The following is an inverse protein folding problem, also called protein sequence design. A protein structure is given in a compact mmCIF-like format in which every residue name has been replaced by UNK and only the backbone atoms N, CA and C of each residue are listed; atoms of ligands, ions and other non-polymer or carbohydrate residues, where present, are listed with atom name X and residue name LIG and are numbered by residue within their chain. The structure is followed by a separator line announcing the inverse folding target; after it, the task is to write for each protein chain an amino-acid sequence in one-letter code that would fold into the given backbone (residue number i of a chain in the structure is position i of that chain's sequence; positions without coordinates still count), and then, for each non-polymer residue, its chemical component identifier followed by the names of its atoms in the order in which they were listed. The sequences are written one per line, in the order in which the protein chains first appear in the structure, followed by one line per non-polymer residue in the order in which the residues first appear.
data_IF_992700005297
#
_entry.id   IF_992700005297
#
_cell.length_a   1.000
_cell.length_b   1.000
_cell.length_c   1.000
_cell.angle_alpha   90.00
_cell.angle_beta   90.00
_cell.angle_gamma   90.00
#
_symmetry.space_group_name_H-M   'P 1'
#
loop_
_entity.id
_entity.type
_entity.pdbx_description
1 polymer ?
#
# COMPACT_ATOMS: atom_id res chain seq x y z
N UNK A 1 19.68 -50.03 1.50
CA UNK A 1 19.16 -49.68 0.05
C UNK A 1 18.73 -48.48 0.47
N UNK A 2 18.96 -47.35 -0.02
CA UNK A 2 18.60 -45.26 -0.68
C UNK A 2 17.90 -45.70 -1.66
N UNK A 3 17.10 -44.68 -1.14
CA UNK A 3 16.57 -43.56 -2.17
C UNK A 3 15.98 -42.30 -1.64
N UNK A 4 15.93 -41.38 -1.71
CA UNK A 4 16.52 -39.84 -2.67
C UNK A 4 15.34 -39.72 -3.57
N UNK A 5 14.52 -39.35 -3.88
CA UNK A 5 13.55 -38.85 -5.36
C UNK A 5 12.71 -37.51 -4.77
N UNK A 6 13.49 -36.15 -4.88
CA UNK A 6 12.44 -35.38 -6.13
C UNK A 6 11.36 -35.34 -6.22
N UNK A 7 10.93 -34.08 -5.54
CA UNK A 7 10.83 -32.87 -6.78
C UNK A 7 10.09 -32.63 -8.06
N UNK A 8 9.12 -31.98 -8.61
CA UNK A 8 8.51 -31.92 -9.46
C UNK A 8 7.35 -32.20 -10.05
N UNK A 9 6.50 -31.35 -10.92
CA UNK A 9 6.42 -30.17 -11.59
C UNK A 9 4.89 -29.44 -11.30
N UNK A 10 4.49 -28.21 -11.42
CA UNK A 10 3.49 -27.55 -11.38
C UNK A 10 2.58 -27.74 -12.68
N UNK A 11 1.61 -27.18 -12.22
CA UNK A 11 0.18 -26.81 -13.34
C UNK A 11 -0.45 -28.52 -13.73
N UNK A 12 -1.74 -28.90 -13.90
CA UNK A 12 -2.47 -29.23 -14.85
C UNK A 12 -3.78 -28.50 -14.81
N UNK A 13 -4.16 -27.75 -15.97
CA UNK A 13 -5.36 -27.32 -16.52
C UNK A 13 -6.72 -28.06 -16.18
N UNK A 14 -7.53 -27.03 -16.27
CA UNK A 14 -8.99 -27.47 -15.80
C UNK A 14 -10.05 -28.34 -17.15
N UNK A 15 -8.84 -29.18 -17.96
CA UNK A 15 -9.42 -29.96 -18.56
C UNK A 15 -9.26 -31.30 -18.77
N UNK A 16 -8.92 -32.31 -17.87
CA UNK A 16 -8.59 -33.67 -17.95
C UNK A 16 -10.07 -33.84 -17.00
N UNK A 17 -10.73 -33.40 -16.34
CA UNK A 17 -11.59 -33.95 -15.40
C UNK A 17 -12.68 -34.46 -16.04
N UNK A 18 -13.39 -34.48 -17.46
CA UNK A 18 -14.08 -35.09 -18.31
C UNK A 18 -14.07 -36.23 -19.31
N UNK A 19 -13.81 -36.96 -19.02
CA UNK A 19 -13.35 -38.08 -19.79
C UNK A 19 -13.74 -39.76 -18.85
N UNK A 20 -14.03 -39.78 -17.66
CA UNK A 20 -13.70 -40.94 -17.27
C UNK A 20 -14.83 -40.87 -16.04
N UNK A 21 -16.40 -41.51 -16.70
CA UNK A 21 -17.42 -41.59 -15.34
C UNK A 21 -18.75 -42.06 -16.21
N UNK A 22 -18.04 -42.97 -17.05
CA UNK A 22 -19.48 -44.03 -17.66
C UNK A 22 -19.57 -45.31 -16.85
N UNK A 23 -19.61 -45.61 -15.32
CA UNK A 23 -19.69 -46.55 -15.53
C UNK A 23 -20.14 -46.60 -13.70
N UNK A 24 -21.24 -46.91 -13.11
CA UNK A 24 -22.17 -46.81 -12.02
C UNK A 24 -21.59 -47.99 -11.31
N UNK A 25 -21.01 -47.27 -10.19
CA UNK A 25 -21.84 -48.02 -8.19
C UNK A 25 -21.56 -46.70 -7.67
N UNK A 26 -22.79 -46.64 -7.18
CA UNK A 26 -23.50 -45.24 -6.48
C UNK A 26 -22.92 -45.93 -4.64
N UNK A 27 -21.81 -44.98 -4.43
CA UNK A 27 -21.64 -44.79 -3.19
C UNK A 27 -21.45 -43.21 -2.64
N UNK A 28 -22.52 -42.67 -2.31
CA UNK A 28 -22.59 -41.48 -1.43
C UNK A 28 -21.14 -40.98 -1.08
N UNK A 29 -20.71 -40.19 -1.54
CA UNK A 29 -19.34 -39.58 -1.17
C UNK A 29 -20.51 -38.27 -0.76
N UNK A 30 -19.96 -38.03 0.24
CA UNK A 30 -20.63 -37.00 1.18
C UNK A 30 -19.87 -35.75 0.17
N UNK A 31 -20.35 -35.11 -0.48
CA UNK A 31 -20.14 -33.57 -0.87
C UNK A 31 -19.55 -32.39 0.71
N UNK A 32 -18.27 -32.07 0.18
CA UNK A 32 -18.18 -30.90 1.42
C UNK A 32 -19.34 -29.59 0.82
N UNK A 33 -19.94 -29.21 2.24
CA UNK A 33 -20.81 -28.28 2.47
C UNK A 33 -20.47 -27.32 1.33
N UNK A 34 -21.52 -26.13 0.65
CA UNK A 34 -20.70 -25.18 -0.14
C UNK A 34 -20.09 -24.17 1.37
N UNK A 35 -19.03 -23.96 1.39
CA UNK A 35 -18.54 -23.05 2.01
C UNK A 35 -19.91 -21.66 2.00
N UNK A 36 -19.87 -21.43 2.98
CA UNK A 36 -21.24 -20.21 3.21
C UNK A 36 -20.05 -19.49 2.96
N UNK A 37 -20.15 -18.24 1.47
CA UNK A 37 -19.35 -17.11 1.49
C UNK A 37 -20.66 -16.16 2.17
N UNK A 38 -19.70 -15.63 3.31
CA UNK A 38 -20.78 -14.47 3.77
C UNK A 38 -20.92 -13.39 1.92
N UNK A 39 -22.47 -13.13 2.22
CA UNK A 39 -22.31 -12.06 1.45
C UNK A 39 -21.36 -10.63 1.61
N UNK A 40 -20.96 -10.70 2.59
CA UNK A 40 -20.26 -9.22 3.07
C UNK A 40 -18.70 -9.36 2.20
N UNK A 41 -17.89 -11.07 1.90
CA UNK A 41 -16.84 -11.41 1.38
C UNK A 41 -17.16 -10.92 0.07
N UNK A 42 -18.14 -11.49 -0.78
CA UNK A 42 -18.23 -11.12 -2.04
C UNK A 42 -18.64 -9.77 -2.69
N UNK A 43 -19.24 -8.92 -1.12
CA UNK A 43 -19.14 -7.21 -1.46
C UNK A 43 -17.83 -6.65 -1.90
N UNK A 44 -17.08 -7.42 0.04
CA UNK A 44 -15.75 -6.85 -0.41
C UNK A 44 -14.68 -7.46 -1.33
N UNK A 45 -14.78 -8.24 -2.02
CA UNK A 45 -14.21 -8.56 -3.11
C UNK A 45 -14.60 -8.09 -4.54
N UNK A 46 -15.79 -7.40 -4.68
CA UNK A 46 -16.27 -6.93 -5.74
C UNK A 46 -15.73 -5.35 -5.66
N UNK A 47 -15.60 -4.96 -4.61
CA UNK A 47 -15.76 -3.14 -4.24
C UNK A 47 -14.36 -3.20 -4.78
N UNK A 48 -13.04 -4.10 -3.86
CA UNK A 48 -11.86 -4.14 -4.08
C UNK A 48 -11.44 -4.69 -5.86
N UNK A 49 -11.66 -5.07 -6.52
CA UNK A 49 -11.45 -5.22 -8.17
C UNK A 49 -12.29 -4.27 -9.26
N UNK A 50 -12.82 -3.54 -8.37
CA UNK A 50 -13.75 -2.47 -9.60
C UNK A 50 -13.16 -1.11 -9.21
N UNK A 51 -12.25 -0.75 -8.17
CA UNK A 51 -11.60 0.68 -7.54
C UNK A 51 -10.82 0.91 -8.25
N UNK A 52 -10.73 1.75 -9.74
CA UNK A 52 -9.52 2.22 -10.21
C UNK A 52 -8.66 3.00 -9.38
N UNK A 53 -8.85 3.47 -8.48
CA UNK A 53 -7.90 4.41 -7.79
C UNK A 53 -7.97 4.23 -6.42
N UNK A 54 -6.81 4.22 -6.14
CA UNK A 54 -6.55 3.76 -4.27
C UNK A 54 -5.86 5.01 -3.17
N UNK A 55 -6.14 5.10 -2.39
CA UNK A 55 -4.81 6.05 -1.99
C UNK A 55 -4.77 5.45 -0.42
N UNK A 56 -2.92 5.50 -0.92
CA UNK A 56 -2.60 4.52 0.16
C UNK A 56 -1.75 5.14 1.16
N UNK A 57 -1.97 5.17 2.41
CA UNK A 57 -1.34 6.05 3.28
C UNK A 57 -0.31 4.89 4.25
N UNK A 58 0.97 5.10 3.83
CA UNK A 58 2.04 4.60 4.32
C UNK A 58 2.44 4.87 5.84
N UNK A 59 2.55 4.51 6.55
CA UNK A 59 3.20 4.21 8.36
C UNK A 59 3.11 5.67 9.04
N UNK A 60 1.86 5.78 8.68
CA UNK A 60 1.12 7.27 9.64
C UNK A 60 0.62 6.96 10.39
N UNK A 61 2.11 6.28 11.21
CA UNK A 61 1.84 6.46 13.05
C UNK A 61 2.38 7.34 13.71
N UNK A 62 1.24 7.53 15.05
CA UNK A 62 1.91 8.29 16.26
C UNK A 62 3.59 8.03 16.14
N UNK A 63 4.53 7.22 16.23
CA UNK A 63 5.82 7.38 16.44
C UNK A 63 6.52 8.46 14.90
N UNK A 64 6.52 7.80 13.96
CA UNK A 64 6.91 8.60 13.08
C UNK A 64 6.41 10.12 12.52
N UNK A 65 5.21 11.01 13.06
CA UNK A 65 4.92 11.69 13.20
C UNK A 65 4.18 12.35 14.84
N UNK A 66 5.06 12.21 15.62
CA UNK A 66 5.34 12.71 17.23
C UNK A 66 6.18 14.34 16.79
N UNK A 67 6.27 14.65 17.65
CA UNK A 67 6.61 16.56 17.72
C UNK A 67 8.31 15.68 17.59
N UNK A 68 8.84 16.59 16.59
CA UNK A 68 10.64 16.60 16.62
C UNK A 68 11.19 17.09 18.37
N UNK A 69 11.92 16.21 18.37
CA UNK A 69 13.08 15.29 17.66
C UNK A 69 12.33 13.69 17.67
N UNK A 70 11.29 14.03 17.97
CA UNK A 70 11.14 11.85 18.34
C UNK A 70 10.16 11.47 16.97
N UNK A 71 9.42 12.49 16.01
CA UNK A 71 9.33 12.43 15.00
C UNK A 71 9.71 12.89 14.18
N UNK A 72 9.34 12.55 12.74
CA UNK A 72 10.32 13.29 11.53
C UNK A 72 10.82 15.24 11.60
N UNK A 73 11.36 15.64 11.00
CA UNK A 73 11.43 17.39 11.20
C UNK A 73 10.11 17.94 10.59
N UNK A 74 9.65 17.48 9.55
CA UNK A 74 8.25 17.82 9.18
C UNK A 74 6.75 17.55 9.38
N UNK A 75 7.44 16.82 10.96
CA UNK A 75 6.08 16.10 11.80
C UNK A 75 4.54 16.99 11.46
N UNK A 76 4.60 18.44 12.14
CA UNK A 76 3.43 19.21 11.73
C UNK A 76 2.73 19.07 10.12
N UNK A 77 3.82 19.58 9.62
CA UNK A 77 3.53 19.91 7.69
C UNK A 77 2.87 18.32 7.52
N UNK A 78 3.38 17.45 7.55
CA UNK A 78 2.96 16.30 7.00
C UNK A 78 1.45 15.92 7.77
N UNK A 79 1.72 16.06 9.20
CA UNK A 79 0.21 15.63 9.62
C UNK A 79 -0.78 16.24 8.80
N UNK A 80 -0.63 17.48 8.77
CA UNK A 80 -1.77 18.91 8.20
C UNK A 80 -2.07 18.06 6.67
N UNK A 81 -1.17 18.10 6.24
CA UNK A 81 -1.26 17.53 4.85
C UNK A 81 -2.08 16.30 4.08
N UNK A 82 -1.23 15.42 4.87
CA UNK A 82 -1.52 14.11 5.05
C UNK A 82 -3.72 13.86 5.02
N UNK A 83 -3.48 14.76 6.62
CA UNK A 83 -4.94 15.11 7.09
C UNK A 83 -5.89 15.22 6.02
N UNK A 84 -5.69 16.33 5.49
CA UNK A 84 -6.58 17.25 4.08
C UNK A 84 -6.23 16.33 3.19
N UNK A 85 -5.54 15.40 2.59
CA UNK A 85 -5.39 14.58 1.58
C UNK A 85 -6.80 13.25 2.01
N UNK A 86 -6.49 12.66 2.95
CA UNK A 86 -7.62 12.05 3.58
C UNK A 86 -9.36 12.16 3.38
N UNK A 87 -9.25 13.39 3.97
CA UNK A 87 -10.17 14.08 3.61
C UNK A 87 -10.61 14.69 2.17
N UNK A 88 -10.48 14.81 1.80
CA UNK A 88 -10.48 14.99 -0.27
C UNK A 88 -11.46 13.76 -0.76
N UNK A 89 -10.08 12.57 -0.15
CA UNK A 89 -10.36 11.04 -0.39
C UNK A 89 -11.68 10.98 -0.25
N UNK A 90 -12.15 10.99 1.28
CA UNK A 90 -13.00 10.69 1.62
C UNK A 90 -14.90 11.07 1.06
N UNK A 91 -14.23 12.28 1.03
CA UNK A 91 -15.70 13.12 0.04
C UNK A 91 -15.86 13.21 -1.26
N UNK A 92 -14.29 12.34 -2.30
CA UNK A 92 -15.01 12.62 -3.14
C UNK A 92 -15.85 11.63 -4.26
N UNK A 93 -16.39 11.69 -4.99
CA UNK A 93 -17.34 10.85 -6.06
C UNK A 93 -17.25 10.51 -7.45
N UNK A 94 -16.80 9.20 -7.56
CA UNK A 94 -16.21 7.84 -6.47
C UNK A 94 -15.79 8.22 -5.54
N UNK A 95 -15.86 7.58 -4.36
CA UNK A 95 -14.72 7.80 -2.86
C UNK A 95 -13.75 6.46 -3.69
N UNK A 96 -11.75 7.19 -4.02
CA UNK A 96 -11.16 6.04 -4.42
C UNK A 96 -11.13 4.98 -2.89
N UNK A 97 -10.44 3.64 -3.10
CA UNK A 97 -10.23 2.81 -2.34
C UNK A 97 -9.20 3.26 -1.18
N UNK A 98 -9.31 3.43 0.08
CA UNK A 98 -8.55 4.06 1.13
C UNK A 98 -7.97 2.96 1.95
N UNK A 99 -6.53 2.90 1.55
CA UNK A 99 -5.77 1.41 2.82
C UNK A 99 -4.73 2.15 3.56
N UNK A 100 -4.67 2.06 4.81
CA UNK A 100 -3.85 2.38 5.42
C UNK A 100 -2.94 1.11 6.12
N UNK A 101 -1.54 1.33 5.82
CA UNK A 101 -0.71 0.51 5.58
C UNK A 101 0.08 0.92 7.29
N UNK A 102 0.14 0.32 7.97
CA UNK A 102 0.93 0.49 9.39
C UNK A 102 2.68 -0.65 9.47
N UNK A 103 3.62 -0.11 9.74
CA UNK A 103 4.38 -0.64 10.03
C UNK A 103 4.49 -1.24 11.02
N UNK A 104 4.94 -2.63 11.54
CA UNK A 104 5.52 -3.47 12.63
C UNK A 104 6.53 -3.18 12.76
N UNK A 105 7.40 -2.29 13.65
CA UNK A 105 9.03 -2.56 14.03
C UNK A 105 9.24 -3.49 15.03
N UNK A 106 10.95 -3.60 15.12
CA UNK A 106 11.44 -4.62 15.41
C UNK A 106 11.04 -4.08 16.89
N UNK A 107 11.14 -5.63 17.61
CA UNK A 107 11.47 -4.84 19.84
C UNK A 107 12.09 -3.55 20.20
N UNK A 108 11.84 -2.56 20.44
CA UNK A 108 12.23 -1.81 20.80
C UNK A 108 12.37 -0.41 20.07
N UNK A 109 11.49 -0.54 19.00
CA UNK A 109 11.55 0.33 17.71
C UNK A 109 10.40 1.14 18.41
N UNK A 110 10.14 2.80 18.41
CA UNK A 110 9.68 3.31 18.57
C UNK A 110 8.04 3.14 17.94
N UNK A 111 7.92 2.25 16.62
CA UNK A 111 6.61 1.48 16.02
C UNK A 111 6.59 0.15 16.30
N UNK A 112 7.35 -0.08 17.11
CA UNK A 112 7.12 -1.75 17.78
C UNK A 112 5.61 -2.15 17.80
N UNK A 113 5.18 -3.33 17.53
CA UNK A 113 3.72 -3.82 17.17
C UNK A 113 2.99 -4.08 18.46
N UNK A 114 2.03 -3.08 18.93
CA UNK A 114 0.95 -2.91 19.43
C UNK A 114 1.92 -2.32 20.86
N UNK A 115 2.68 -1.22 20.52
CA UNK A 115 3.33 0.26 21.26
C UNK A 115 2.50 1.19 20.95
N UNK A 116 2.06 2.35 22.09
CA UNK A 116 1.70 3.82 21.77
C UNK A 116 2.34 4.27 20.32
N UNK A 117 3.51 4.09 20.21
CA UNK A 117 3.70 4.73 19.05
C UNK A 117 3.27 4.00 17.76
N UNK A 118 3.01 2.87 17.80
CA UNK A 118 2.78 1.92 16.61
C UNK A 118 1.39 2.44 16.43
N UNK A 119 0.28 3.12 16.95
CA UNK A 119 -0.30 3.11 16.44
C UNK A 119 -1.03 4.04 15.27
N UNK A 120 -2.36 3.95 14.45
CA UNK A 120 -2.13 4.84 13.70
C UNK A 120 -2.69 6.24 14.03
N UNK A 121 -1.98 7.67 13.30
CA UNK A 121 -2.61 8.75 13.73
C UNK A 121 -3.84 9.22 13.62
N UNK A 122 -4.27 8.41 11.83
CA UNK A 122 -5.39 9.11 12.11
C UNK A 122 -6.46 7.71 11.52
N UNK A 123 -6.95 7.98 12.66
CA UNK A 123 -8.13 6.98 12.69
C UNK A 123 -9.44 6.82 11.10
N UNK A 124 -8.94 4.89 10.68
CA UNK A 124 -9.71 4.53 9.55
C UNK A 124 -11.18 4.82 10.41
N UNK A 125 -11.96 4.77 9.15
CA UNK A 125 -13.29 4.69 8.85
C UNK A 125 -13.09 2.89 8.85
N UNK A 126 -14.80 2.56 9.43
CA UNK A 126 -14.97 1.09 8.88
C UNK A 126 -14.86 0.14 8.42
N UNK A 127 -15.24 0.96 6.59
CA UNK A 127 -14.84 0.44 5.31
C UNK A 127 -13.24 0.87 4.70
N UNK A 128 -12.75 1.42 5.46
CA UNK A 128 -11.22 1.73 5.12
C UNK A 128 -10.35 0.53 5.61
N UNK A 129 -9.31 -0.29 4.93
CA UNK A 129 -8.47 -1.09 5.36
C UNK A 129 -7.18 -0.82 6.26
N UNK A 130 -7.36 -1.44 7.18
CA UNK A 130 -5.67 -1.57 7.79
C UNK A 130 -4.52 -2.78 7.39
N UNK A 131 -3.49 -2.62 6.64
CA UNK A 131 -2.56 -3.51 7.02
C UNK A 131 -1.31 -3.54 7.47
N UNK A 132 -1.37 -4.58 8.33
CA UNK A 132 0.28 -4.44 8.99
C UNK A 132 1.12 -5.46 8.37
N UNK A 133 2.60 -4.26 8.09
CA UNK A 133 3.63 -4.73 7.63
C UNK A 133 4.98 -5.31 8.33
N UNK A 134 5.68 -5.76 7.92
CA UNK A 134 6.65 -6.34 8.38
C UNK A 134 8.41 -6.25 7.97
N UNK A 135 7.58 -5.64 6.19
CA UNK A 135 9.25 -4.90 4.93
C UNK A 135 9.13 -3.45 4.87
N UNK A 136 9.93 -3.43 4.12
CA UNK A 136 9.69 -1.68 3.83
C UNK A 136 8.90 -1.94 2.70
N UNK A 137 8.84 -2.65 1.80
CA UNK A 137 7.73 -2.82 0.85
C UNK A 137 6.26 -3.28 1.35
N UNK A 138 5.73 -2.87 0.97
CA UNK A 138 3.95 -2.68 1.58
C UNK A 138 3.59 -3.83 1.29
N UNK A 139 3.34 -4.72 -0.39
CA UNK A 139 3.24 -5.86 -0.71
C UNK A 139 3.77 -7.09 0.16
N UNK A 140 5.17 -6.62 0.14
CA UNK A 140 5.57 -8.01 0.49
C UNK A 140 5.19 -8.89 1.96
N UNK A 141 4.59 -10.03 1.66
CA UNK A 141 4.41 -10.43 3.04
C UNK A 141 2.77 -9.85 3.46
N UNK A 142 2.39 -9.42 2.22
CA UNK A 142 0.98 -8.88 2.78
C UNK A 142 -0.01 -9.56 2.08
N UNK A 143 -1.34 -8.90 2.36
CA UNK A 143 -2.53 -9.10 0.83
C UNK A 143 -3.11 -7.83 0.36
N UNK A 144 -2.22 -6.71 1.05
CA UNK A 144 -2.10 -5.57 -0.22
C UNK A 144 -2.35 -5.94 -1.54
N UNK A 145 -1.37 -6.89 -2.43
CA UNK A 145 -1.55 -7.21 -3.98
C UNK A 145 -2.80 -7.76 -4.34
N UNK A 146 -3.49 -8.14 -3.15
CA UNK A 146 -5.22 -9.21 -3.54
C UNK A 146 -6.07 -7.91 -3.33
N UNK A 147 -6.11 -6.77 -2.46
CA UNK A 147 -6.80 -5.67 -2.50
C UNK A 147 -6.59 -4.64 -3.78
N UNK A 148 -5.08 -4.36 -3.71
CA UNK A 148 -5.07 -3.25 -5.43
C UNK A 148 -4.78 -3.97 -6.63
N UNK A 149 -6.08 -4.02 -7.26
CA UNK A 149 -5.70 -4.63 -8.75
C UNK A 149 -4.39 -4.17 -9.59
N UNK A 150 -4.36 -4.82 -10.71
CA UNK A 150 -2.92 -4.06 -11.55
C UNK A 150 -2.92 -3.06 -12.21
N UNK A 151 -3.98 -2.71 -12.25
CA UNK A 151 -4.12 -1.84 -13.61
C UNK A 151 -4.87 -0.35 -12.52
N UNK A 152 -4.92 0.01 -11.32
CA UNK A 152 -5.28 0.66 -10.41
C UNK A 152 -4.22 1.65 -10.55
N UNK A 153 -4.74 3.25 -9.87
CA UNK A 153 -3.98 4.13 -9.85
C UNK A 153 -3.65 4.54 -8.31
N UNK A 154 -2.44 4.62 -8.07
CA UNK A 154 -1.99 4.57 -6.44
C UNK A 154 -2.05 5.36 -6.18
N UNK A 155 -2.49 6.28 -5.42
CA UNK A 155 -2.17 7.65 -4.87
C UNK A 155 -1.56 7.56 -3.78
N UNK A 156 -0.32 7.97 -3.14
CA UNK A 156 0.36 7.51 -2.23
C UNK A 156 0.60 9.21 -1.35
N UNK A 157 0.61 8.72 -0.36
CA UNK A 157 1.69 9.04 1.05
C UNK A 157 1.80 8.90 2.37
N UNK A 158 2.38 9.94 2.96
CA UNK A 158 2.87 8.86 4.24
C UNK A 158 4.55 8.87 4.90
N UNK A 159 5.14 7.90 5.47
CA UNK A 159 6.62 7.60 5.79
C UNK A 159 6.97 6.40 5.21
N UNK A 160 8.07 6.13 5.55
CA UNK A 160 9.50 7.33 5.25
C UNK A 160 9.96 7.25 3.67
N UNK A 161 9.91 8.69 3.37
CA UNK A 161 10.57 8.38 1.80
C UNK A 161 11.24 7.58 1.37
N UNK A 162 12.41 7.34 1.51
CA UNK A 162 13.47 6.55 1.60
C UNK A 162 13.46 5.04 1.64
N UNK A 163 12.51 4.95 2.54
CA UNK A 163 12.62 3.33 2.95
C UNK A 163 10.93 3.03 2.38
N UNK A 164 9.59 3.03 3.03
CA UNK A 164 8.37 2.66 2.77
C UNK A 164 7.65 3.07 1.17
N UNK A 165 8.47 4.28 1.07
CA UNK A 165 7.37 5.15 0.12
C UNK A 165 8.04 4.73 -0.91
N UNK A 166 9.09 4.90 -1.04
CA UNK A 166 10.43 4.14 -2.48
C UNK A 166 10.46 2.66 -2.74
N UNK A 167 10.55 1.84 -1.86
CA UNK A 167 10.26 0.48 -2.11
C UNK A 167 8.66 0.49 -2.50
N UNK A 168 7.74 0.75 -1.75
CA UNK A 168 6.03 0.36 -2.50
C UNK A 168 5.98 1.05 -3.79
N UNK A 169 6.11 2.05 -4.22
CA UNK A 169 5.99 3.07 -5.10
C UNK A 169 6.46 2.11 -6.25
N UNK A 170 8.07 1.66 -6.23
CA UNK A 170 9.13 1.06 -7.04
C UNK A 170 8.41 -0.32 -7.64
N UNK A 171 7.91 -0.95 -6.54
CA UNK A 171 7.50 -2.09 -6.74
C UNK A 171 5.77 -2.07 -7.45
N UNK A 172 4.95 -0.99 -6.93
CA UNK A 172 3.94 -1.18 -7.46
C UNK A 172 3.85 -0.59 -9.39
N UNK A 173 5.13 0.24 -9.55
CA UNK A 173 5.30 0.51 -11.10
C UNK A 173 5.51 -0.68 -11.72
N UNK A 174 6.41 -1.65 -10.90
CA UNK A 174 6.54 -3.30 -11.54
C UNK A 174 5.47 -4.09 -12.11
N UNK A 175 4.34 -3.87 -11.12
CA UNK A 175 3.37 -4.71 -11.23
C UNK A 175 2.12 -4.50 -12.09
N UNK A 176 2.69 -3.00 -12.91
CA UNK A 176 1.66 -2.09 -13.68
C UNK A 176 0.71 -1.43 -13.55
N UNK A 177 0.84 -0.99 -12.42
CA UNK A 177 0.15 0.54 -11.63
C UNK A 177 0.64 1.38 -11.77
N UNK A 178 -0.19 2.84 -12.50
CA UNK A 178 0.23 4.22 -12.22
C UNK A 178 0.68 4.09 -10.93
N UNK A 179 1.30 5.20 -10.79
CA UNK A 179 1.43 5.59 -9.23
C UNK A 179 1.46 7.01 -9.34
N UNK A 180 1.06 7.51 -8.25
CA UNK A 180 1.03 9.01 -8.09
C UNK A 180 1.28 9.25 -6.61
N UNK A 181 3.23 10.15 -6.58
CA UNK A 181 3.37 10.46 -5.35
C UNK A 181 3.14 12.21 -4.65
N UNK A 182 2.28 12.33 -3.73
CA UNK A 182 1.90 13.55 -3.23
C UNK A 182 2.88 14.18 -2.77
N UNK A 183 3.91 14.99 -3.30
CA UNK A 183 4.87 15.78 -2.79
C UNK A 183 3.94 16.75 -1.59
N UNK A 184 5.51 16.54 -0.53
CA UNK A 184 4.69 17.35 0.71
C UNK A 184 3.69 16.80 1.92
N UNK A 185 3.15 15.61 1.09
CA UNK A 185 2.37 14.54 2.12
C UNK A 185 2.87 13.25 2.30
N UNK A 186 4.52 12.91 1.85
CA UNK A 186 5.44 12.23 2.20
C UNK A 186 6.82 13.11 3.19
N UNK A 187 7.92 12.13 3.91
CA UNK A 187 8.69 12.68 4.31
C UNK A 187 9.59 11.65 5.01
N UNK A 188 10.35 11.89 5.65
CA UNK A 188 11.47 11.10 6.36
C UNK A 188 12.07 11.79 7.49
N UNK A 189 13.19 10.61 8.02
CA UNK A 189 13.84 11.93 9.13
C UNK A 189 15.04 11.68 8.76
N UNK A 190 16.06 12.80 9.50
CA UNK A 190 17.29 13.29 8.97
C UNK A 190 18.20 12.33 8.55
N UNK A 191 19.31 11.70 8.02
CA UNK A 191 20.13 10.81 7.94
C UNK A 191 21.43 10.88 9.05
N UNK A 192 21.25 10.60 9.71
CA UNK A 192 22.79 9.91 10.19
C UNK A 192 24.05 9.53 9.13
N UNK A 193 24.76 9.88 8.54
CA UNK A 193 25.88 9.89 8.02
C UNK A 193 27.25 9.16 8.32
N UNK A 194 27.11 8.05 8.48
CA UNK A 194 28.59 7.11 9.24
C UNK A 194 29.71 7.07 8.24
N UNK A 195 29.68 7.15 7.15
CA UNK A 195 30.48 7.05 6.06
C UNK A 195 31.48 8.58 5.80
N UNK A 196 32.65 8.57 5.27
CA UNK A 196 33.38 9.81 4.46
C UNK A 196 33.32 10.97 5.52
N UNK A 197 33.47 11.13 6.70
CA UNK A 197 33.65 11.68 8.18
C UNK A 197 32.22 12.45 8.65
N UNK A 198 31.30 11.62 8.32
CA UNK A 198 30.32 11.58 9.14
C UNK A 198 29.21 12.92 8.51
N UNK A 199 28.39 13.40 9.38
CA UNK A 199 27.13 14.40 9.25
C UNK A 199 25.75 14.07 9.21
N UNK A 200 25.19 15.51 8.73
CA UNK A 200 23.41 14.93 8.70
C UNK A 200 23.15 15.26 7.28
N UNK A 201 22.70 14.06 6.43
CA UNK A 201 21.82 14.69 5.41
C UNK A 201 20.77 15.18 5.96
N UNK A 202 20.10 16.16 5.63
CA UNK A 202 18.38 16.76 6.01
C UNK A 202 17.29 15.92 5.14
N UNK A 203 16.51 15.94 5.58
CA UNK A 203 15.04 15.15 5.37
C UNK A 203 14.82 15.86 4.33
N UNK A 204 14.50 16.71 4.02
CA UNK A 204 14.35 17.36 2.71
C UNK A 204 15.26 17.39 1.46
N UNK A 205 16.68 17.08 1.59
CA UNK A 205 17.38 16.69 0.77
C UNK A 205 16.98 14.97 0.37
N UNK A 206 17.03 14.44 1.28
CA UNK A 206 17.04 12.74 1.22
C UNK A 206 14.92 12.42 0.34
N UNK A 207 14.34 13.76 0.48
CA UNK A 207 12.93 13.82 -0.06
C UNK A 207 12.73 14.16 -1.36
N UNK A 208 13.68 15.18 -1.48
CA UNK A 208 13.84 15.48 -3.29
C UNK A 208 14.73 14.08 -4.26
N UNK A 209 15.73 13.86 -3.86
CA UNK A 209 16.22 12.93 -4.11
C UNK A 209 15.53 11.20 -4.35
N UNK A 210 14.75 11.13 -3.41
CA UNK A 210 13.78 10.02 -3.77
C UNK A 210 12.45 10.52 -4.85
N UNK A 211 12.14 11.84 -4.52
CA UNK A 211 11.12 12.45 -5.64
C UNK A 211 11.66 12.20 -7.56
N UNK A 212 12.86 12.37 -7.12
CA UNK A 212 13.69 13.14 -8.57
C UNK A 212 13.73 11.26 -9.16
N UNK A 213 14.28 10.40 -8.56
CA UNK A 213 14.63 8.62 -8.44
C UNK A 213 12.89 8.30 -8.95
N UNK A 214 12.41 8.41 -8.09
CA UNK A 214 10.53 8.10 -8.51
C UNK A 214 9.85 8.26 -9.88
N UNK A 215 9.96 9.71 -10.41
CA UNK A 215 9.83 10.50 -11.21
C UNK A 215 10.66 9.79 -12.23
N UNK A 216 11.69 9.76 -12.41
CA UNK A 216 12.77 9.01 -13.43
C UNK A 216 11.96 7.37 -13.80
N UNK A 217 11.53 6.87 -12.48
CA UNK A 217 11.14 5.47 -12.77
C UNK A 217 9.73 5.48 -13.18
N UNK A 218 9.09 6.72 -13.69
CA UNK A 218 7.47 6.57 -14.15
C UNK A 218 6.56 7.34 -13.23
N UNK A 219 7.09 7.07 -11.83
CA UNK A 219 5.80 7.97 -10.62
C UNK A 219 5.39 8.99 -10.77
N UNK A 220 3.92 10.05 -10.96
CA UNK A 220 3.98 10.63 -11.28
C UNK A 220 3.94 11.43 -10.30
N UNK A 221 5.08 12.87 -10.02
CA UNK A 221 4.93 13.57 -8.86
C UNK A 221 3.78 14.89 -9.05
N UNK A 222 3.22 14.72 -7.87
CA UNK A 222 2.20 15.74 -7.76
C UNK A 222 2.21 16.92 -6.66
N UNK A 223 2.39 18.23 -6.37
CA UNK A 223 2.84 19.17 -5.38
C UNK A 223 1.01 19.07 -5.01
N UNK A 224 1.40 18.97 -3.37
CA UNK A 224 0.37 19.16 -2.32
C UNK A 224 -0.70 20.32 -2.63
N UNK A 225 -0.65 21.66 -2.87
CA UNK A 225 -1.49 22.45 -3.37
C UNK A 225 -2.16 22.61 -4.78
N UNK A 226 -1.94 21.37 -6.00
CA UNK A 226 -2.86 20.98 -6.98
C UNK A 226 -3.34 20.00 -6.34
N UNK A 227 -3.05 18.94 -5.34
CA UNK A 227 -3.83 17.87 -4.84
C UNK A 227 -5.29 18.62 -4.24
N UNK A 228 -5.11 19.73 -2.97
CA UNK A 228 -5.44 20.10 -2.31
C UNK A 228 -6.83 20.84 -3.35
N UNK A 229 -6.66 21.22 -4.68
CA UNK A 229 -7.74 21.84 -5.53
C UNK A 229 -8.42 20.82 -6.04
N UNK A 230 -8.04 19.91 -6.78
CA UNK A 230 -8.62 18.85 -7.60
C UNK A 230 -7.73 17.19 -7.49
N UNK A 231 -7.54 16.87 -6.99
CA UNK A 231 -6.74 15.40 -7.02
C UNK A 231 -8.08 14.34 -7.54
N UNK A 232 -9.46 14.37 -6.78
CA UNK A 232 -10.58 14.06 -7.14
C UNK A 232 -11.58 14.17 -8.37
N UNK A 233 -11.53 15.68 -8.81
CA UNK A 233 -12.47 16.37 -9.00
C UNK A 233 -12.53 15.79 -11.02
N UNK A 234 -14.01 16.42 -11.14
CA UNK A 234 -13.66 15.51 -12.65
C UNK A 234 -13.15 15.70 -13.46
N UNK A 235 -12.03 15.72 -14.72
CA UNK A 235 -11.39 15.48 -15.71
C UNK A 235 -11.99 15.61 -16.84
N UNK A 236 -13.69 16.59 -16.97
CA UNK A 236 -14.17 16.82 -17.62
C UNK A 236 -14.30 17.98 -18.86
N UNK A 237 -13.11 18.76 -18.35
CA UNK A 237 -12.74 19.91 -19.46
C UNK A 237 -11.23 20.47 -19.97
N UNK A 238 -10.47 19.10 -19.50
CA UNK A 238 -8.85 19.78 -20.00
C UNK A 238 -8.51 18.87 -21.19
N UNK A 239 -9.22 18.47 -22.08
CA UNK A 239 -8.99 17.62 -22.83
C UNK A 239 -9.07 18.95 -24.40
N UNK A 240 -8.36 19.75 -24.30
CA UNK A 240 -8.16 20.74 -25.30
C UNK A 240 -8.10 19.82 -27.00
N UNK A 241 -8.73 20.31 -27.85
CA UNK A 241 -8.37 19.61 -28.65
C UNK A 241 -7.20 19.35 -29.78
#
# INVERSE_FOLDING_TARGET
MPADISYLPPNNSCLELLRTLKLGHTRALRMPSPHVCHSEDLLFHTMTTLAKRVLLLLDVQVANLADPPKGVPAAALLRNNISSVLTIARSAKPPPLIIHVRNCGDQGDADEAHAPGWQLLLSPLPHEPVVDKLKNNAFAGTKLAEMIAPDAEIVVVGLGSDFSVRATCSVALGRGNDVILIRGAHGTFDRVEVLHGGGITPSARIEAEVEDELEEAGVLRVGYERCARNLYGSIASERRP
#
